data_IF_098513765147
#
_entry.id   IF_098513765147
#
_cell.length_a   1.000
_cell.length_b   1.000
_cell.length_c   1.000
_cell.angle_alpha   90.00
_cell.angle_beta   90.00
_cell.angle_gamma   90.00
#
_symmetry.space_group_name_H-M   'P 1'
#
loop_
_entity.id
_entity.type
_entity.pdbx_description
1 polymer ?
#
# COMPACT_ATOMS: atom_id res chain seq x y z
N UNK A 1 -0.58 10.62 6.25
CA UNK A 1 -1.48 10.83 7.36
C UNK A 1 -0.05 11.75 8.51
N UNK A 2 0.12 12.74 8.76
CA UNK A 2 0.98 13.26 9.19
C UNK A 2 1.77 12.68 10.71
N UNK A 3 2.87 12.05 10.92
CA UNK A 3 3.09 11.51 12.01
C UNK A 3 2.94 12.40 13.37
N UNK A 4 3.43 13.84 13.12
CA UNK A 4 3.65 14.85 14.24
C UNK A 4 2.59 16.24 13.57
N UNK A 5 2.19 15.86 12.68
CA UNK A 5 1.52 17.53 11.70
C UNK A 5 -0.19 17.55 11.99
N UNK A 6 -0.28 18.76 11.37
CA UNK A 6 -1.76 18.88 11.39
C UNK A 6 -2.95 18.44 11.34
N UNK A 7 -4.09 17.58 11.70
CA UNK A 7 -4.41 16.69 11.04
C UNK A 7 -5.40 17.27 9.79
N UNK A 8 -5.27 16.87 8.90
CA UNK A 8 -5.99 16.77 7.36
C UNK A 8 -7.55 16.76 7.80
N UNK A 9 -8.15 17.62 7.82
CA UNK A 9 -9.70 17.47 7.90
C UNK A 9 -10.07 17.21 9.38
N UNK A 10 -9.56 18.23 10.81
CA UNK A 10 -10.32 17.81 11.96
C UNK A 10 -10.27 16.74 12.51
N UNK A 11 -9.06 15.99 12.34
CA UNK A 11 -8.56 14.55 13.22
C UNK A 11 -7.32 15.12 14.12
N UNK A 12 -6.83 14.08 15.21
CA UNK A 12 -5.79 14.52 15.50
C UNK A 12 -4.00 13.56 15.35
N UNK A 13 -2.84 14.16 15.89
CA UNK A 13 -1.80 13.50 15.46
C UNK A 13 -2.14 11.97 15.92
N UNK A 14 -1.52 11.15 14.95
CA UNK A 14 -1.57 9.58 15.44
C UNK A 14 -0.98 9.31 16.88
N UNK A 15 0.03 10.43 17.77
CA UNK A 15 0.21 9.69 19.14
C UNK A 15 -1.01 10.37 19.61
N UNK A 16 -1.88 11.09 19.79
CA UNK A 16 -2.93 11.61 20.08
C UNK A 16 -3.86 10.69 20.76
N UNK A 17 -4.50 9.68 19.64
CA UNK A 17 -5.44 9.01 19.66
C UNK A 17 -4.59 7.39 19.43
N UNK A 18 -4.12 7.03 20.23
CA UNK A 18 -3.19 5.31 19.76
C UNK A 18 -3.75 4.19 19.79
N UNK A 19 -5.11 4.24 20.15
CA UNK A 19 -5.95 2.65 20.03
C UNK A 19 -7.03 3.19 19.00
N UNK A 20 -7.16 4.60 18.15
CA UNK A 20 -7.84 5.04 16.82
C UNK A 20 -6.91 4.94 15.86
N UNK A 21 -5.58 5.21 15.96
CA UNK A 21 -4.40 5.07 15.56
C UNK A 21 -4.30 3.40 14.88
N UNK A 22 -4.11 2.79 15.77
CA UNK A 22 -3.90 1.56 16.13
C UNK A 22 -5.33 0.68 15.05
N UNK A 23 -6.30 0.57 15.69
CA UNK A 23 -7.42 0.63 14.63
C UNK A 23 -8.36 0.34 13.20
N UNK A 24 -6.88 1.70 13.03
CA UNK A 24 -7.34 2.42 11.89
C UNK A 24 -5.78 1.66 10.85
N UNK A 25 -4.95 1.14 11.31
CA UNK A 25 -3.63 0.78 10.95
C UNK A 25 -4.07 -0.63 10.23
N UNK A 26 -3.94 -1.19 8.83
CA UNK A 26 -3.92 -1.99 8.43
C UNK A 26 -3.18 -3.03 9.02
N UNK A 27 -2.14 -3.21 9.15
CA UNK A 27 -1.19 -4.13 9.70
C UNK A 27 -1.52 -4.13 10.87
N UNK A 28 -2.42 -3.62 11.99
CA UNK A 28 -3.32 -4.62 12.97
C UNK A 28 -4.13 -5.80 12.37
N UNK A 29 -4.28 -5.67 11.50
CA UNK A 29 -5.19 -6.74 10.94
C UNK A 29 -5.07 -7.91 10.07
N UNK A 30 -3.57 -7.74 9.76
CA UNK A 30 -2.97 -8.99 9.07
C UNK A 30 -3.25 -10.16 9.63
N UNK A 31 -3.87 -11.30 8.72
CA UNK A 31 -4.60 -12.67 9.57
C UNK A 31 -3.80 -14.19 8.35
N UNK A 32 -3.91 -14.49 8.81
CA UNK A 32 -3.90 -16.01 7.80
C UNK A 32 -4.82 -16.17 6.74
N UNK A 33 -6.27 -14.88 6.81
CA UNK A 33 -7.11 -15.47 5.41
C UNK A 33 -6.97 -14.16 4.78
N UNK A 34 -5.76 -13.32 5.01
CA UNK A 34 -5.41 -12.31 4.20
C UNK A 34 -4.92 -12.19 2.96
N UNK A 35 -5.29 -12.04 1.99
CA UNK A 35 -5.09 -12.17 0.44
C UNK A 35 -3.46 -12.11 -0.38
N UNK A 36 -3.14 -12.54 -0.93
CA UNK A 36 -2.22 -11.61 -1.79
C UNK A 36 -2.31 -9.88 -1.65
N UNK A 37 -0.79 -9.41 -2.06
CA UNK A 37 -1.40 -7.93 -1.98
C UNK A 37 -0.02 -7.50 -3.16
N UNK A 38 -0.51 -6.77 -4.23
CA UNK A 38 0.72 -6.01 -5.21
C UNK A 38 0.26 -4.42 -4.23
N UNK A 39 1.40 -4.17 -4.04
CA UNK A 39 1.68 -2.29 -3.64
C UNK A 39 2.44 -1.55 -4.51
N UNK A 40 1.98 -0.89 -4.82
CA UNK A 40 2.47 0.15 -5.67
C UNK A 40 2.60 2.12 -5.43
N UNK A 41 3.83 2.44 -5.56
CA UNK A 41 3.70 3.59 -5.31
C UNK A 41 5.18 4.28 -5.92
N UNK A 42 5.13 5.79 -6.19
CA UNK A 42 5.69 6.53 -6.56
C UNK A 42 6.66 6.96 -5.31
N UNK A 43 8.15 6.76 -6.33
CA UNK A 43 9.10 7.12 -5.15
C UNK A 43 9.49 8.51 -4.68
N UNK A 44 8.66 9.39 -5.85
CA UNK A 44 8.78 10.89 -5.56
C UNK A 44 7.44 11.72 -4.99
N UNK A 45 6.81 10.84 -4.66
CA UNK A 45 5.55 10.97 -3.61
C UNK A 45 5.45 11.79 -2.53
N UNK A 46 4.58 12.87 -2.74
CA UNK A 46 5.09 14.12 -1.55
C UNK A 46 3.80 13.93 -0.82
N UNK A 47 2.64 13.36 -1.36
CA UNK A 47 1.42 13.05 -0.06
C UNK A 47 1.67 11.85 0.73
N UNK A 48 1.60 10.58 0.38
CA UNK A 48 2.27 9.47 1.21
C UNK A 48 3.84 8.97 1.22
N UNK A 49 4.41 9.06 1.85
CA UNK A 49 5.87 8.88 1.75
C UNK A 49 5.27 7.10 1.68
N UNK A 50 6.72 7.25 0.29
CA UNK A 50 6.86 5.32 0.07
C UNK A 50 7.04 4.36 1.01
N UNK A 51 7.80 5.02 2.50
CA UNK A 51 7.83 4.31 3.38
C UNK A 51 6.53 3.87 4.07
N UNK A 52 4.76 4.00 4.04
CA UNK A 52 4.46 3.22 4.34
C UNK A 52 3.92 2.12 3.26
N UNK A 53 4.31 2.12 2.09
CA UNK A 53 4.13 0.57 1.32
C UNK A 53 5.03 -0.44 1.66
N UNK A 54 5.97 0.38 1.89
CA UNK A 54 7.59 -0.68 2.66
C UNK A 54 7.38 -1.24 4.22
N UNK A 55 6.68 -0.74 4.80
CA UNK A 55 6.24 -0.90 6.38
C UNK A 55 5.20 -1.96 6.09
N UNK A 56 4.29 -2.00 5.12
CA UNK A 56 3.20 -2.89 5.03
C UNK A 56 3.45 -4.16 4.29
N UNK A 57 4.39 -3.99 3.29
CA UNK A 57 4.50 -5.33 2.46
C UNK A 57 5.66 -6.25 3.28
N UNK A 58 6.74 -5.50 3.94
CA UNK A 58 7.81 -6.16 5.38
C UNK A 58 6.46 -6.95 6.22
N UNK A 59 5.77 -6.25 7.03
CA UNK A 59 4.28 -6.85 7.67
C UNK A 59 3.62 -8.04 7.06
N UNK A 60 3.38 -7.82 5.99
CA UNK A 60 3.17 -9.58 5.21
C UNK A 60 3.74 -10.17 4.83
N UNK A 61 4.88 -9.93 4.71
CA UNK A 61 5.52 -11.13 4.53
C UNK A 61 6.44 -11.72 5.47
N UNK A 62 6.53 -11.02 6.81
CA UNK A 62 6.70 -11.11 7.66
C UNK A 62 5.67 -12.53 8.48
N UNK A 63 4.57 -12.43 7.78
CA UNK A 63 3.17 -13.77 8.39
C UNK A 63 3.06 -14.06 6.92
N UNK A 64 4.35 -14.20 6.06
CA UNK A 64 3.95 -15.29 5.13
C UNK A 64 2.98 -15.11 4.26
N UNK A 65 2.34 -13.78 3.97
CA UNK A 65 1.44 -13.59 3.22
C UNK A 65 2.36 -12.92 1.91
N UNK A 66 2.04 -13.53 0.52
CA UNK A 66 2.31 -12.93 -0.60
C UNK A 66 2.19 -11.84 -0.81
N UNK A 67 3.37 -10.70 -1.12
CA UNK A 67 3.15 -9.22 -1.20
C UNK A 67 4.02 -8.81 -2.45
N UNK A 68 3.63 -8.36 -2.84
CA UNK A 68 4.77 -7.83 -4.06
C UNK A 68 4.83 -6.41 -3.98
N UNK A 69 6.03 -5.96 -3.74
CA UNK A 69 6.56 -4.32 -3.83
C UNK A 69 6.82 -3.83 -4.78
N UNK A 70 6.47 -2.93 -5.67
CA UNK A 70 6.50 -1.83 -6.76
C UNK A 70 6.27 -0.43 -6.88
N UNK A 71 8.14 0.42 -6.93
CA UNK A 71 8.10 1.31 -6.85
C UNK A 71 8.28 2.43 -7.92
N UNK A 72 7.37 3.10 -8.68
CA UNK A 72 7.30 3.88 -10.05
C UNK A 72 8.31 4.85 -9.76
N UNK A 73 10.14 4.76 -10.44
CA UNK A 73 10.48 5.61 -9.94
C UNK A 73 10.65 6.89 -11.05
N UNK A 74 10.78 7.98 -10.70
CA UNK A 74 9.97 9.36 -10.93
C UNK A 74 8.86 10.01 -10.52
N UNK A 75 8.05 9.13 -10.19
CA UNK A 75 6.32 9.01 -9.94
C UNK A 75 6.28 9.94 -8.47
N UNK A 76 5.80 10.90 -8.90
CA UNK A 76 4.56 11.68 -7.48
C UNK A 76 3.00 10.88 -7.44
N UNK A 77 2.74 11.10 -6.23
CA UNK A 77 1.45 10.72 -5.97
C UNK A 77 0.45 9.94 -7.14
N UNK A 78 0.34 10.88 -7.92
CA UNK A 78 -0.85 10.48 -9.34
C UNK A 78 0.03 11.09 -10.41
N UNK A 79 -0.26 10.80 -11.45
CA UNK A 79 -0.18 11.53 -12.76
C UNK A 79 -0.12 10.62 -14.06
N UNK A 80 1.00 10.94 -15.28
CA UNK A 80 1.06 10.47 -16.38
C UNK A 80 1.72 9.48 -16.08
N UNK A 81 2.71 9.25 -15.62
CA UNK A 81 3.66 8.06 -14.77
C UNK A 81 2.87 6.61 -14.40
N UNK A 82 1.57 6.75 -14.01
CA UNK A 82 0.58 5.57 -13.56
C UNK A 82 -0.42 5.45 -14.44
N UNK A 83 -0.40 6.03 -15.67
CA UNK A 83 -1.01 5.76 -16.91
C UNK A 83 0.14 5.11 -17.84
N UNK A 84 0.75 4.41 -17.59
CA UNK A 84 1.67 4.10 -18.40
C UNK A 84 1.31 2.49 -18.87
N UNK A 85 1.66 1.81 -20.11
CA UNK A 85 0.91 0.14 -20.37
C UNK A 85 2.12 -0.44 -19.81
N UNK A 86 2.97 -0.30 -18.89
CA UNK A 86 3.67 -1.33 -17.92
C UNK A 86 3.18 -1.37 -16.77
N UNK A 87 2.65 -0.03 -16.39
CA UNK A 87 2.05 -0.27 -14.46
C UNK A 87 0.73 -1.17 -15.09
N UNK A 88 -0.10 -0.93 -16.07
CA UNK A 88 -1.21 -1.93 -16.04
C UNK A 88 -1.15 -3.28 -16.42
N UNK A 89 0.44 -3.44 -17.11
CA UNK A 89 0.74 -4.79 -17.37
C UNK A 89 0.93 -5.51 -16.38
N UNK A 90 1.81 -4.80 -15.11
CA UNK A 90 1.93 -5.07 -14.27
C UNK A 90 0.91 -5.54 -13.29
N UNK A 91 -0.29 -4.55 -13.18
CA UNK A 91 -1.56 -4.71 -12.36
C UNK A 91 -2.27 -5.87 -12.79
N UNK A 92 -2.80 -6.24 -14.11
CA UNK A 92 -3.27 -7.55 -14.80
C UNK A 92 -2.74 -8.54 -14.98
N UNK A 93 -0.97 -8.23 -14.87
CA UNK A 93 -0.49 -10.42 -14.11
C UNK A 93 -0.59 -10.30 -13.01
N UNK A 94 -0.80 -9.26 -11.74
CA UNK A 94 -1.09 -9.71 -10.78
C UNK A 94 -2.64 -10.03 -10.55
N UNK A 95 -3.49 -9.39 -11.09
CA UNK A 95 -5.07 -9.93 -11.31
C UNK A 95 -4.75 -11.70 -11.44
N UNK A 96 -4.52 -11.66 -12.89
CA UNK A 96 -4.80 -13.05 -13.43
C UNK A 96 -4.05 -14.19 -12.82
N UNK A 97 -3.10 -13.64 -11.89
CA UNK A 97 -2.32 -14.66 -11.21
C UNK A 97 -3.24 -15.05 -9.96
N UNK A 98 -4.03 -13.96 -9.35
CA UNK A 98 -4.52 -13.82 -7.92
C UNK A 98 -5.88 -14.75 -8.30
N UNK A 99 -6.84 -14.36 -9.45
CA UNK A 99 -8.23 -14.06 -9.29
C UNK A 99 -8.78 -14.48 -10.93
N UNK A 100 -7.99 -15.09 -11.80
CA UNK A 100 -8.32 -15.78 -12.68
C UNK A 100 -8.95 -17.26 -12.08
N UNK A 101 -9.83 -17.81 -12.69
CA UNK A 101 -10.28 -18.90 -12.61
C UNK A 101 -9.25 -19.92 -13.48
N UNK A 102 -8.74 -20.81 -12.68
CA UNK A 102 -7.95 -22.11 -12.92
C UNK A 102 -8.72 -22.98 -13.89
N UNK A 103 -9.86 -22.61 -13.95
CA UNK A 103 -10.78 -24.21 -14.07
C UNK A 103 -11.25 -23.64 -15.47
N UNK A 104 -10.32 -23.45 -16.77
CA UNK A 104 -10.88 -23.20 -18.05
C UNK A 104 -9.85 -24.35 -18.80
#
# INVERSE_FOLDING_TARGET
MLVNGIPWQGGGAISAYPEKAKRANPITWISNKTPPFLLMNGDADNVVSPSQSTLLHEALVAKKIPSTHYVVKGADHAGLMWYQPEVSKIIINFLDQNLKDKHQ
#
